data_IF_290705108683
#
_entry.id   IF_290705108683
#
_cell.length_a   1.000
_cell.length_b   1.000
_cell.length_c   1.000
_cell.angle_alpha   90.00
_cell.angle_beta   90.00
_cell.angle_gamma   90.00
#
_symmetry.space_group_name_H-M   'P 1'
#
loop_
_entity.id
_entity.type
_entity.pdbx_description
1 polymer ?
#
# COMPACT_ATOMS: atom_id res chain seq x y z
N UNK A 1 -12.70 -11.73 8.92
CA UNK A 1 -11.35 -11.52 8.55
C UNK A 1 -10.09 -11.94 9.34
N UNK A 2 -9.16 -12.74 8.85
CA UNK A 2 -8.24 -13.05 9.69
C UNK A 2 -7.19 -12.28 10.24
N UNK A 3 -6.70 -11.76 11.14
CA UNK A 3 -6.10 -11.07 11.82
C UNK A 3 -4.76 -11.67 12.13
N UNK A 4 -3.40 -11.03 11.66
CA UNK A 4 -2.21 -11.60 11.80
C UNK A 4 -1.12 -10.32 12.85
N UNK A 5 -0.36 -10.84 13.32
CA UNK A 5 0.23 -10.17 14.23
C UNK A 5 2.15 -10.43 13.90
N UNK A 6 2.66 -9.26 13.83
CA UNK A 6 3.85 -8.86 13.49
C UNK A 6 4.82 -8.08 14.78
N UNK A 7 6.02 -9.04 15.06
CA UNK A 7 6.67 -8.11 15.70
C UNK A 7 7.44 -6.66 15.41
N UNK A 8 7.72 -6.18 15.94
CA UNK A 8 8.53 -4.97 15.35
C UNK A 8 9.98 -5.50 14.45
N UNK A 9 9.61 -4.82 13.49
CA UNK A 9 10.89 -5.19 12.19
C UNK A 9 10.75 -6.66 11.31
N UNK A 10 9.36 -7.37 11.73
CA UNK A 10 9.34 -8.75 10.73
C UNK A 10 8.68 -7.93 9.42
N UNK A 11 9.26 -8.51 8.29
CA UNK A 11 8.42 -8.50 7.10
C UNK A 11 6.65 -9.08 7.10
N UNK A 12 6.16 -8.24 6.73
CA UNK A 12 5.00 -8.45 6.01
C UNK A 12 4.96 -9.21 4.55
N UNK A 13 5.79 -8.79 3.86
CA UNK A 13 5.83 -9.05 2.57
C UNK A 13 7.30 -8.64 2.28
N UNK A 14 7.59 -9.15 0.89
CA UNK A 14 8.88 -8.37 0.00
C UNK A 14 8.77 -7.84 -0.99
N UNK A 15 9.47 -7.05 -1.75
CA UNK A 15 9.56 -6.43 -2.83
C UNK A 15 9.92 -7.31 -3.88
N UNK A 16 8.96 -7.69 -5.19
CA UNK A 16 9.57 -8.50 -6.07
C UNK A 16 8.90 -10.12 -6.03
N UNK A 17 8.06 -9.98 -4.45
CA UNK A 17 7.61 -11.22 -4.57
C UNK A 17 5.70 -11.16 -4.94
N UNK A 18 5.29 -12.46 -5.21
CA UNK A 18 3.58 -12.32 -5.09
C UNK A 18 2.75 -12.44 -4.28
N UNK A 19 2.04 -11.83 -4.33
CA UNK A 19 0.74 -11.85 -3.01
C UNK A 19 -0.48 -11.30 -3.57
N UNK A 20 -1.70 -11.96 -2.90
CA UNK A 20 -2.63 -11.76 -3.78
C UNK A 20 -3.77 -11.30 -2.78
N UNK A 21 -3.03 -11.04 -1.32
CA UNK A 21 -4.14 -10.13 -0.14
C UNK A 21 -3.21 -8.61 0.09
N UNK A 22 -4.71 -7.95 0.86
CA UNK A 22 -4.35 -6.64 1.34
C UNK A 22 -4.76 -6.45 2.82
N UNK A 23 -4.08 -6.01 3.42
CA UNK A 23 -3.99 -5.58 5.05
C UNK A 23 -4.22 -4.74 4.90
N UNK A 24 -5.19 -4.09 6.17
CA UNK A 24 -5.27 -2.96 7.18
C UNK A 24 -4.48 -3.10 8.24
N UNK A 25 -4.39 -2.08 9.00
CA UNK A 25 -3.30 -2.38 10.25
C UNK A 25 -4.58 -1.71 11.43
N UNK A 26 -4.49 -2.80 12.06
CA UNK A 26 -5.54 -2.22 13.42
C UNK A 26 -5.04 -1.59 14.34
N UNK A 27 -3.50 -1.74 14.31
CA UNK A 27 -2.97 -1.31 15.56
C UNK A 27 -1.54 -1.22 15.15
N UNK A 28 -0.34 -0.37 15.58
CA UNK A 28 1.24 0.00 15.18
C UNK A 28 1.25 0.69 14.32
N UNK A 29 2.69 0.27 13.31
CA UNK A 29 3.05 1.25 12.57
C UNK A 29 3.95 0.36 11.69
N UNK A 30 3.37 0.60 10.08
CA UNK A 30 4.68 0.08 8.74
C UNK A 30 4.85 0.23 8.23
N UNK A 31 6.19 0.27 7.67
CA UNK A 31 7.18 0.92 6.64
C UNK A 31 6.92 0.12 5.31
N UNK A 32 6.80 1.29 4.44
CA UNK A 32 7.16 0.77 2.69
C UNK A 32 8.48 1.01 2.31
N UNK A 33 9.28 0.07 2.09
CA UNK A 33 10.43 0.49 1.94
C UNK A 33 10.57 -0.17 0.33
N UNK A 34 11.43 0.69 -0.39
CA UNK A 34 11.98 0.11 -1.52
C UNK A 34 13.18 -0.23 -1.42
N UNK A 35 13.12 -1.51 -1.97
CA UNK A 35 15.06 -2.25 -1.74
C UNK A 35 15.86 -2.04 -3.36
N UNK A 36 15.00 -1.48 -4.21
CA UNK A 36 15.74 -1.19 -4.96
C UNK A 36 16.23 -0.01 -5.71
N UNK A 37 17.43 0.66 -4.91
CA UNK A 37 18.20 1.62 -5.15
C UNK A 37 19.84 1.05 -5.50
N UNK A 38 20.67 1.50 -6.50
CA UNK A 38 21.85 1.74 -7.08
C UNK A 38 23.02 1.50 -5.65
N UNK A 39 22.60 2.10 -4.68
CA UNK A 39 23.65 2.12 -3.56
C UNK A 39 23.23 0.88 -2.05
N UNK A 40 22.59 0.13 -2.85
CA UNK A 40 21.96 -0.76 -1.68
C UNK A 40 21.40 -0.36 -0.17
N UNK A 41 20.66 0.76 -0.64
CA UNK A 41 20.13 1.09 0.55
C UNK A 41 18.50 1.39 0.63
N UNK A 42 18.02 0.53 1.68
CA UNK A 42 16.88 0.70 1.68
C UNK A 42 16.00 2.26 1.65
N UNK A 43 15.15 2.67 0.99
CA UNK A 43 14.29 3.58 1.45
C UNK A 43 13.49 3.64 1.52
N UNK A 44 12.81 4.61 2.54
CA UNK A 44 11.59 4.48 3.15
C UNK A 44 10.53 5.86 2.62
N UNK A 45 9.65 5.08 1.67
CA UNK A 45 8.74 5.65 1.32
C UNK A 45 7.43 6.56 1.39
N UNK A 46 7.25 5.32 2.52
CA UNK A 46 5.78 5.67 3.37
C UNK A 46 5.62 5.54 4.65
N UNK A 47 5.10 5.57 5.86
CA UNK A 47 4.79 5.43 7.23
C UNK A 47 2.90 5.10 7.55
N UNK A 48 2.76 3.60 7.35
CA UNK A 48 1.03 3.52 7.79
C UNK A 48 0.65 3.64 9.13
N UNK A 49 -0.22 3.99 9.51
CA UNK A 49 -0.69 3.48 10.40
C UNK A 49 -2.35 2.94 10.68
N UNK A 50 -2.38 3.06 12.03
CA UNK A 50 -3.86 2.46 12.37
C UNK A 50 -4.99 2.97 11.03
N UNK A 51 -5.97 1.85 10.93
CA UNK A 51 -6.51 1.64 10.06
C UNK A 51 -6.00 2.03 8.21
N UNK A 52 -4.94 2.66 8.06
CA UNK A 52 -4.70 2.65 6.79
C UNK A 52 -4.62 1.18 6.32
N UNK A 53 -4.89 0.93 3.99
CA UNK A 53 -5.17 0.32 3.91
C UNK A 53 -3.64 -0.16 2.99
N UNK A 54 -2.72 -1.34 3.20
CA UNK A 54 -1.48 -1.51 2.05
C UNK A 54 -1.33 -3.13 1.86
N UNK A 55 -1.07 -3.04 0.43
CA UNK A 55 -0.61 -4.33 -0.26
C UNK A 55 -2.58 -4.75 -1.56
N UNK A 56 -3.15 -3.37 -1.57
CA UNK A 56 -4.07 -3.88 -2.16
C UNK A 56 -4.33 -3.77 -3.34
N UNK A 57 -2.65 -3.37 -3.96
CA UNK A 57 -3.19 -3.94 -5.88
C UNK A 57 -2.52 -5.58 -5.92
N UNK A 58 -2.12 -6.34 -4.89
CA UNK A 58 -2.29 -7.44 -4.84
C UNK A 58 -3.50 -8.20 -5.24
N UNK A 59 -4.99 -7.54 -4.94
CA UNK A 59 -6.13 -7.62 -4.76
C UNK A 59 -6.74 -7.80 -6.06
N UNK A 60 -5.82 -6.94 -7.10
CA UNK A 60 -6.52 -6.15 -8.31
C UNK A 60 -5.70 -6.52 -9.30
N UNK A 61 -4.47 -6.62 -9.62
CA UNK A 61 -3.83 -6.92 -10.78
C UNK A 61 -3.02 -8.17 -11.24
N UNK A 62 -2.64 -8.68 -10.08
CA UNK A 62 -2.12 -9.67 -9.77
C UNK A 62 -0.60 -9.65 -10.25
N UNK A 63 0.10 -8.55 -10.35
CA UNK A 63 1.19 -8.77 -9.96
C UNK A 63 2.35 -8.77 -9.07
N UNK A 64 3.67 -8.78 -9.44
CA UNK A 64 4.65 -8.86 -8.19
C UNK A 64 4.50 -7.14 -6.67
N UNK A 65 4.81 -7.38 -5.75
CA UNK A 65 4.86 -6.40 -4.68
C UNK A 65 5.98 -5.35 -5.25
N UNK A 66 5.26 -4.24 -5.42
CA UNK A 66 6.47 -3.40 -5.95
C UNK A 66 7.41 -2.40 -5.00
N UNK A 67 6.99 -2.77 -3.57
CA UNK A 67 7.65 -2.96 -2.34
C UNK A 67 7.54 -3.33 -1.29
N UNK A 68 8.63 -3.53 -0.48
CA UNK A 68 8.63 -4.21 0.70
C UNK A 68 8.37 -3.79 1.87
N UNK A 69 7.00 -3.92 2.97
CA UNK A 69 6.20 -4.04 3.68
C UNK A 69 6.93 -4.39 5.16
N UNK A 70 7.26 -3.74 6.10
CA UNK A 70 7.84 -4.11 7.29
C UNK A 70 7.22 -3.30 8.46
N UNK A 71 7.02 -3.97 9.74
CA UNK A 71 6.33 -3.31 10.76
C UNK A 71 7.81 -2.57 11.89
N UNK A 72 7.11 -1.55 11.38
CA UNK A 72 7.72 -0.42 12.70
C UNK A 72 8.07 -0.64 14.19
N UNK A 73 6.70 -1.02 14.29
CA UNK A 73 6.62 -1.45 15.61
C UNK A 73 5.68 -2.86 15.81
N UNK A 74 5.34 -3.50 16.77
CA UNK A 74 4.61 -4.37 16.78
C UNK A 74 2.99 -4.07 16.21
N UNK A 75 2.61 -4.57 15.42
CA UNK A 75 1.56 -4.47 14.51
C UNK A 75 1.20 -5.47 14.43
N UNK A 76 -0.52 -5.17 14.62
CA UNK A 76 -1.46 -5.81 13.77
C UNK A 76 -2.36 -5.94 12.87
N UNK A 77 -2.41 -6.50 12.03
CA UNK A 77 -3.20 -6.61 10.65
C UNK A 77 -4.65 -7.37 10.39
N UNK A 78 -5.30 -6.84 9.95
CA UNK A 78 -6.48 -7.73 9.48
C UNK A 78 -6.64 -7.55 7.99
N UNK A 79 -6.43 -9.39 7.65
CA UNK A 79 -5.66 -9.82 6.47
C UNK A 79 -6.90 -9.67 5.13
N UNK A 80 -7.07 -9.00 3.98
CA UNK A 80 -8.22 -9.07 3.57
C UNK A 80 -7.25 -10.06 1.84
N UNK A 81 -7.89 -11.66 1.85
CA UNK A 81 -7.65 -12.60 0.90
C UNK A 81 -8.45 -12.38 -0.16
N UNK A 82 -7.46 -12.63 -1.69
CA UNK A 82 -8.42 -12.20 -2.74
C UNK A 82 -9.58 -13.28 -2.89
N UNK A 83 -9.91 -13.99 -2.23
CA UNK A 83 -11.05 -14.80 -1.93
C UNK A 83 -12.65 -14.11 -1.25
N UNK A 84 -11.92 -13.59 -0.50
CA UNK A 84 -12.63 -12.64 0.54
C UNK A 84 -13.22 -11.36 -0.27
N UNK A 85 -12.13 -10.82 -1.12
CA UNK A 85 -12.31 -9.67 -1.77
C UNK A 85 -13.70 -9.71 -3.01
N UNK A 86 -13.05 -10.84 -3.61
CA UNK A 86 -13.85 -11.19 -4.68
C UNK A 86 -15.56 -11.70 -4.16
N UNK A 87 -15.49 -12.24 -3.07
CA UNK A 87 -17.10 -12.74 -1.92
C UNK A 87 -17.44 -11.59 -1.78
N UNK A 88 -16.89 -10.37 -1.45
CA UNK A 88 -17.95 -9.29 -1.34
C UNK A 88 -17.53 -8.56 -2.54
N UNK A 89 -17.27 -8.15 -3.33
CA UNK A 89 -17.37 -7.42 -4.77
C UNK A 89 -18.67 -8.01 -5.61
N UNK A 90 -18.95 -9.60 -5.42
CA UNK A 90 -19.88 -10.01 -5.76
C UNK A 90 -21.15 -9.92 -5.21
N UNK A 91 -21.17 -9.81 -3.71
CA UNK A 91 -22.48 -9.80 -2.78
C UNK A 91 -22.90 -8.81 -1.93
N UNK A 92 -21.64 -8.18 -1.38
CA UNK A 92 -22.03 -7.09 -0.67
C UNK A 92 -20.53 -6.15 -0.94
N UNK A 93 -20.68 -5.12 -2.58
CA UNK A 93 -19.76 -4.16 -2.73
C UNK A 93 -19.35 -3.05 -2.14
N UNK A 94 -20.82 -2.67 -0.68
CA UNK A 94 -20.32 -1.52 0.05
C UNK A 94 -19.59 -1.50 0.86
N UNK A 95 -19.33 -3.12 1.34
CA UNK A 95 -18.26 -3.31 2.04
C UNK A 95 -16.76 -2.70 1.65
N UNK A 96 -16.19 -2.72 0.72
CA UNK A 96 -15.31 -2.20 0.21
C UNK A 96 -15.17 -0.72 0.17
N UNK A 97 -15.77 -0.10 0.29
CA UNK A 97 -15.89 1.31 0.44
C UNK A 97 -14.86 1.77 1.13
N UNK A 98 -14.33 1.14 2.17
CA UNK A 98 -12.68 1.86 2.91
C UNK A 98 -11.92 1.67 1.65
N UNK A 99 -11.74 0.56 0.75
CA UNK A 99 -10.78 0.17 -0.14
C UNK A 99 -10.80 1.30 -1.21
N UNK A 100 -12.13 1.35 -1.66
CA UNK A 100 -12.27 2.49 -2.58
C UNK A 100 -11.73 3.77 -2.05
N UNK A 101 -12.06 4.35 -0.95
CA UNK A 101 -11.35 5.50 -0.61
C UNK A 101 -9.81 5.76 -0.45
N UNK A 102 -9.25 4.74 -0.27
CA UNK A 102 -7.81 4.79 -0.15
C UNK A 102 -7.60 4.98 -1.42
N UNK A 103 -8.24 4.38 -2.28
CA UNK A 103 -7.40 4.04 -3.39
C UNK A 103 -8.10 5.24 -4.09
N UNK A 104 -9.20 5.88 -4.11
CA UNK A 104 -9.38 7.64 -4.48
C UNK A 104 -8.40 8.99 -3.73
N UNK A 105 -8.21 8.34 -2.94
CA UNK A 105 -7.20 9.61 -2.09
C UNK A 105 -5.70 9.30 -3.25
N UNK A 106 -5.38 8.18 -2.66
CA UNK A 106 -3.74 7.79 -3.41
C UNK A 106 -3.90 8.40 -5.03
N UNK A 107 -5.27 8.36 -5.92
CA UNK A 107 -5.32 8.71 -6.60
C UNK A 107 -5.07 10.14 -7.09
N UNK A 108 -5.67 11.06 -6.32
CA UNK A 108 -6.12 12.07 -6.08
C UNK A 108 -4.70 12.92 -5.85
N UNK A 109 -3.63 12.51 -4.76
CA UNK A 109 -2.53 12.92 -4.40
C UNK A 109 -1.34 12.64 -5.78
N UNK A 110 -1.82 11.49 -6.10
CA UNK A 110 -0.65 11.43 -8.03
C UNK A 110 -0.88 12.18 -8.47
N UNK A 111 -2.52 12.56 -9.10
CA UNK A 111 -3.15 13.69 -9.85
C UNK A 111 -2.06 14.87 -9.63
N UNK A 112 -2.76 15.61 -8.18
CA UNK A 112 -2.06 16.54 -7.80
C UNK A 112 -0.16 16.46 -7.83
N UNK A 113 0.34 15.67 -7.62
CA UNK A 113 1.88 16.10 -7.90
C UNK A 113 2.13 15.89 -9.57
N UNK A 114 1.65 14.87 -10.21
CA UNK A 114 1.74 15.28 -11.53
C UNK A 114 1.44 17.02 -11.90
N UNK A 115 0.27 17.40 -11.60
CA UNK A 115 -0.10 18.80 -12.14
C UNK A 115 1.19 20.06 -11.64
N UNK A 116 1.53 19.42 -10.33
CA UNK A 116 2.80 20.06 -9.84
C UNK A 116 4.02 20.06 -10.75
N UNK A 117 4.29 19.11 -11.31
CA UNK A 117 5.18 18.59 -11.90
C UNK A 117 5.20 19.74 -13.23
N UNK A 118 4.03 19.40 -13.70
CA UNK A 118 3.88 20.03 -15.48
C UNK A 118 4.00 21.38 -15.00
N UNK A 119 3.67 22.06 -13.82
CA UNK A 119 3.41 23.33 -13.48
C UNK A 119 4.97 23.57 -13.52
N UNK A 120 5.80 23.60 -12.77
CA UNK A 120 7.30 23.73 -13.00
C UNK A 120 7.95 23.28 -13.85
N UNK A 121 7.88 22.23 -14.99
CA UNK A 121 8.12 22.51 -15.88
C UNK A 121 7.71 23.70 -17.11
N UNK A 122 6.73 23.98 -17.11
CA UNK A 122 6.38 25.38 -17.69
C UNK A 122 6.80 26.21 -17.35
N UNK A 123 7.26 26.51 -16.34
CA UNK A 123 7.92 27.87 -15.59
C UNK A 123 9.05 27.56 -16.52
N UNK A 124 10.13 26.49 -16.31
CA UNK A 124 10.91 26.41 -16.65
C UNK A 124 11.18 26.50 -18.07
N UNK A 125 10.02 26.36 -19.27
CA UNK A 125 10.17 26.65 -20.27
C UNK A 125 10.16 28.07 -21.19
N UNK A 126 9.92 28.82 -19.63
CA UNK A 126 9.72 30.07 -19.86
C UNK A 126 10.76 31.21 -19.62
N UNK A 127 11.76 30.35 -19.77
CA UNK A 127 13.23 31.59 -19.00
C UNK A 127 14.25 30.75 -20.38
#
# INVERSE_FOLDING_TARGET
MKTKIYKKYDFIFNEGTYGDSAYMIDFGKVGIISETNQNNKSKLLATLNKDDIFGEMGLIDNKVRTATAIALEDTQVSVISKKTFDYLLRYDPLALRPLLKVLSHRLRNTTNLLQEYYRRSLLNLNH
#
